data_IF_160918711984
#
_entry.id   IF_160918711984
#
_cell.length_a   1.000
_cell.length_b   1.000
_cell.length_c   1.000
_cell.angle_alpha   90.00
_cell.angle_beta   90.00
_cell.angle_gamma   90.00
#
_symmetry.space_group_name_H-M   'P 1'
#
loop_
_entity.id
_entity.type
_entity.pdbx_description
1 polymer ?
#
# COMPACT_ATOMS: atom_id res chain seq x y z
N UNK A 1 -0.68 7.95 9.37
CA UNK A 1 -0.03 7.43 7.82
C UNK A 1 -1.06 7.17 6.89
N UNK A 2 -0.73 7.61 5.98
CA UNK A 2 -1.68 7.78 4.45
C UNK A 2 -2.79 7.05 4.27
N UNK A 3 -2.29 5.38 4.58
CA UNK A 3 -3.44 4.06 4.16
C UNK A 3 -3.76 3.71 5.34
N UNK A 4 -3.88 4.46 6.84
CA UNK A 4 -4.31 3.55 7.61
C UNK A 4 -5.65 4.70 8.70
N UNK A 5 -6.64 4.13 8.87
CA UNK A 5 -7.92 4.46 9.85
C UNK A 5 -7.82 5.84 10.57
N UNK A 6 -8.51 7.12 9.58
CA UNK A 6 -9.38 8.13 9.94
C UNK A 6 -10.55 8.31 9.11
N UNK A 7 -10.40 8.37 7.57
CA UNK A 7 -11.13 8.24 6.45
C UNK A 7 -10.63 7.24 5.10
N UNK A 8 -11.50 6.32 4.97
CA UNK A 8 -10.91 6.15 3.33
C UNK A 8 -10.88 7.25 2.54
N UNK A 9 -9.79 7.83 2.66
CA UNK A 9 -9.90 8.58 0.94
C UNK A 9 -9.23 8.34 -0.04
N UNK A 10 -10.88 8.74 -0.64
CA UNK A 10 -10.31 8.09 -2.55
C UNK A 10 -8.84 8.48 -3.13
N UNK A 11 -8.38 9.05 -2.48
CA UNK A 11 -7.29 9.74 -2.90
C UNK A 11 -6.25 8.71 -2.36
N UNK A 12 -6.28 7.93 -1.45
CA UNK A 12 -5.17 7.08 -0.70
C UNK A 12 -5.58 5.87 -0.29
N UNK A 13 -5.86 5.01 -0.85
CA UNK A 13 -6.48 3.47 -0.56
C UNK A 13 -6.14 2.65 0.07
N UNK A 14 -7.06 1.98 1.04
CA UNK A 14 -6.40 1.11 1.87
C UNK A 14 -5.44 -0.33 1.29
N UNK A 15 -4.63 -0.11 2.54
CA UNK A 15 -3.57 -1.60 2.59
C UNK A 15 -4.21 -2.21 3.06
N UNK A 16 -4.54 -2.04 3.98
CA UNK A 16 -4.56 -3.24 5.28
C UNK A 16 -5.16 -4.96 4.73
N UNK A 17 -4.77 -5.93 4.86
CA UNK A 17 -5.24 -7.01 4.65
C UNK A 17 -5.23 -7.08 3.37
N UNK A 18 -4.80 -6.36 2.03
CA UNK A 18 -4.57 -6.98 0.80
C UNK A 18 -3.71 -8.00 0.83
N UNK A 19 -3.55 -9.30 -0.50
CA UNK A 19 -2.47 -9.77 -0.80
C UNK A 19 -0.99 -9.79 -0.58
N UNK A 20 -0.28 -10.14 0.30
CA UNK A 20 1.36 -10.18 0.39
C UNK A 20 1.82 -9.94 -1.37
N UNK A 21 1.81 -10.72 -1.59
CA UNK A 21 2.37 -11.06 -3.46
C UNK A 21 1.87 -9.31 -4.28
N UNK A 22 0.67 -8.82 -3.58
CA UNK A 22 0.27 -7.89 -4.69
C UNK A 22 0.87 -6.84 -3.46
N UNK A 23 1.26 -6.60 -2.43
CA UNK A 23 1.70 -5.70 -2.34
C UNK A 23 2.96 -5.42 -2.58
N UNK A 24 3.90 -6.58 -2.57
CA UNK A 24 5.68 -6.42 -3.03
C UNK A 24 5.19 -6.10 -4.86
N UNK A 25 4.64 -6.55 -4.89
CA UNK A 25 4.45 -6.58 -6.90
C UNK A 25 4.33 -4.71 -6.39
N UNK A 26 3.24 -3.93 -6.26
CA UNK A 26 3.01 -2.45 -5.85
C UNK A 26 3.94 -1.84 -5.45
N UNK A 27 5.27 -2.04 -4.15
CA UNK A 27 6.02 -1.50 -3.88
C UNK A 27 7.28 -1.31 -4.97
N UNK A 28 7.17 -2.99 -5.30
CA UNK A 28 8.62 -2.97 -6.60
C UNK A 28 8.13 -1.99 -8.19
N UNK A 29 6.95 -2.22 -8.05
CA UNK A 29 6.75 -1.11 -9.18
C UNK A 29 6.95 0.20 -9.12
N UNK A 30 6.38 0.86 -7.77
CA UNK A 30 6.87 2.34 -7.22
C UNK A 30 8.17 2.32 -7.43
N UNK A 31 8.61 1.79 -6.43
CA UNK A 31 10.19 1.75 -6.39
C UNK A 31 11.02 2.14 -8.10
N UNK A 32 10.21 1.05 -8.86
CA UNK A 32 10.88 1.40 -10.01
C UNK A 32 10.62 1.96 -11.05
N UNK A 33 9.77 3.31 -10.13
CA UNK A 33 9.16 4.13 -11.46
C UNK A 33 8.22 3.57 -12.24
N UNK A 34 7.58 2.33 -12.76
CA UNK A 34 6.65 1.79 -13.30
C UNK A 34 5.16 1.39 -12.92
N UNK A 35 4.54 2.63 -11.71
CA UNK A 35 3.85 2.38 -11.14
C UNK A 35 3.83 4.23 -11.12
N UNK A 36 2.34 4.73 -11.43
CA UNK A 36 1.76 6.05 -11.10
C UNK A 36 1.14 6.51 -11.23
N UNK A 37 0.99 7.59 -12.22
CA UNK A 37 -0.14 8.02 -13.09
C UNK A 37 -1.02 8.82 -12.36
N UNK A 38 -1.22 9.17 -11.07
CA UNK A 38 -2.10 9.71 -10.08
C UNK A 38 -1.72 10.72 -9.32
N UNK A 39 -2.65 11.64 -9.41
CA UNK A 39 -2.31 13.18 -8.52
C UNK A 39 -0.96 12.84 -7.37
N UNK A 40 -1.54 12.02 -6.47
CA UNK A 40 -0.49 11.52 -5.50
C UNK A 40 0.50 10.50 -5.71
N UNK A 41 0.43 9.85 -6.51
CA UNK A 41 1.31 8.60 -7.09
C UNK A 41 2.97 8.83 -6.58
N UNK A 42 3.53 10.30 -6.84
CA UNK A 42 4.28 10.40 -6.35
C UNK A 42 5.51 10.57 -4.90
N UNK A 43 3.84 9.98 -4.05
CA UNK A 43 4.09 10.16 -2.52
C UNK A 43 4.67 8.70 -2.66
N UNK A 44 3.97 7.70 -3.04
CA UNK A 44 4.44 6.42 -2.78
C UNK A 44 5.48 5.80 -3.58
N UNK A 45 6.04 6.55 -4.72
CA UNK A 45 7.57 7.05 -5.33
C UNK A 45 8.42 6.98 -4.57
N UNK A 46 8.39 8.29 -3.75
CA UNK A 46 9.34 8.54 -2.60
C UNK A 46 8.94 7.21 -1.24
N UNK A 47 7.79 6.81 -0.91
CA UNK A 47 8.30 5.97 -0.33
C UNK A 47 8.78 4.96 -0.16
N UNK A 48 8.58 4.51 -1.33
CA UNK A 48 9.56 3.00 -1.83
C UNK A 48 10.88 3.06 -2.52
N UNK A 49 11.28 4.42 -2.79
CA UNK A 49 12.65 4.52 -3.09
C UNK A 49 13.57 4.44 -2.34
N UNK A 50 13.72 4.11 -1.01
CA UNK A 50 14.51 3.65 -0.52
C UNK A 50 14.50 2.00 0.52
N UNK A 51 13.39 1.75 0.17
CA UNK A 51 13.08 0.21 0.81
C UNK A 51 14.19 -0.84 0.07
N UNK A 52 14.81 -1.65 0.52
CA UNK A 52 15.75 -2.96 0.00
C UNK A 52 14.36 -3.87 -0.15
N UNK A 53 14.70 -5.03 -0.78
CA UNK A 53 13.90 -6.61 -1.10
C UNK A 53 13.57 -6.91 0.17
N UNK A 54 13.95 -7.17 1.26
CA UNK A 54 13.71 -7.16 2.69
C UNK A 54 12.75 -6.18 3.47
N UNK A 55 12.84 -4.95 3.26
CA UNK A 55 11.96 -4.56 3.66
C UNK A 55 10.35 -4.30 3.03
N UNK A 56 10.78 -4.42 1.67
CA UNK A 56 9.44 -4.74 0.79
C UNK A 56 8.41 -6.02 1.42
N UNK A 57 9.42 -7.29 1.18
CA UNK A 57 8.56 -8.29 2.08
C UNK A 57 8.15 -8.33 3.50
N UNK A 58 8.83 -7.58 4.33
CA UNK A 58 8.21 -7.18 5.61
C UNK A 58 7.01 -6.44 5.45
N UNK A 59 7.37 -5.68 4.97
CA UNK A 59 5.72 -4.74 4.72
C UNK A 59 4.53 -5.12 4.03
N UNK A 60 4.91 -5.95 3.05
CA UNK A 60 3.96 -6.75 2.07
C UNK A 60 3.41 -7.76 3.45
N UNK A 61 4.07 -8.54 3.68
CA UNK A 61 3.51 -9.50 5.10
C UNK A 61 2.93 -8.51 6.28
N UNK A 62 3.16 -7.74 6.89
CA UNK A 62 2.56 -7.00 7.95
C UNK A 62 1.74 -6.21 7.43
N UNK A 63 1.20 -5.80 6.06
CA UNK A 63 0.39 -5.09 5.69
C UNK A 63 -1.29 -6.15 5.27
N UNK A 64 -0.87 -7.02 4.69
CA UNK A 64 -1.29 -8.36 4.23
C UNK A 64 -2.29 -9.08 5.73
N UNK A 65 -1.01 -9.04 6.88
CA UNK A 65 -2.04 -9.37 7.85
C UNK A 65 -2.48 -8.55 8.59
N UNK A 66 -2.27 -7.12 8.54
CA UNK A 66 -2.80 -6.21 9.52
C UNK A 66 -4.71 -6.07 8.97
N UNK A 67 -5.18 -6.13 10.09
CA UNK A 67 -6.91 -6.28 9.80
C UNK A 67 -7.29 -5.24 9.02
N UNK A 68 -7.51 -5.89 7.80
CA UNK A 68 -8.47 -4.87 6.93
C UNK A 68 -9.45 -4.02 7.57
N UNK A 69 -9.78 -2.78 7.40
CA UNK A 69 -11.13 -2.11 7.81
C UNK A 69 -11.92 -2.89 7.14
N UNK A 70 -12.87 -3.35 8.21
CA UNK A 70 -14.12 -4.19 7.42
C UNK A 70 -14.80 -3.19 6.91
N UNK A 71 -14.82 -4.16 4.99
CA UNK A 71 -16.04 -3.76 4.49
C UNK A 71 -17.57 -4.31 5.18
N UNK A 72 -17.91 -3.41 6.29
CA UNK A 72 -18.95 -3.33 6.73
C UNK A 72 -19.86 -3.03 5.90
N UNK A 73 -20.24 -4.16 5.18
CA UNK A 73 -21.57 -4.42 4.49
C UNK A 73 -22.72 -4.07 5.08
N UNK A 74 -23.14 -2.90 4.32
CA UNK A 74 -24.49 -1.83 4.48
C UNK A 74 -25.42 -3.25 3.44
N UNK A 75 -26.63 -3.90 4.58
CA UNK A 75 -27.31 -5.16 4.52
C UNK A 75 -28.40 -3.86 3.71
#
# INVERSE_FOLDING_TARGET
GCHGRQDRSPLYPSIAGQPERYIEAQLGLFRAGKRGGTRFGHLMANAAKGLTDDDVRALAAYFALSAAPSATGTR
#
